data_IF_823494367273
#
_entry.id   IF_823494367273
#
_cell.length_a   1.000
_cell.length_b   1.000
_cell.length_c   1.000
_cell.angle_alpha   90.00
_cell.angle_beta   90.00
_cell.angle_gamma   90.00
#
_symmetry.space_group_name_H-M   'P 1'
#
loop_
_entity.id
_entity.type
_entity.pdbx_description
1 polymer ?
#
# COMPACT_ATOMS: atom_id res chain seq x y z
N UNK A 1 23.64 2.25 18.85
CA UNK A 1 24.66 1.85 17.71
C UNK A 1 22.82 0.62 17.39
N UNK A 2 23.23 -0.33 18.30
CA UNK A 2 21.86 -1.22 17.85
C UNK A 2 20.34 -0.49 17.90
N UNK A 3 19.75 -0.18 18.27
CA UNK A 3 18.27 0.32 17.79
C UNK A 3 18.42 0.96 16.39
N UNK A 4 19.16 1.74 16.19
CA UNK A 4 18.83 2.10 14.58
C UNK A 4 19.25 1.47 13.78
N UNK A 5 20.27 0.36 13.76
CA UNK A 5 20.34 -0.65 12.81
C UNK A 5 19.05 -2.14 12.55
N UNK A 6 18.43 -2.00 13.71
CA UNK A 6 17.31 -2.96 13.89
C UNK A 6 16.18 -2.24 13.18
N UNK A 7 15.92 -1.11 13.41
CA UNK A 7 14.57 -0.41 12.44
C UNK A 7 14.92 -0.38 11.42
N UNK A 8 16.19 0.08 10.92
CA UNK A 8 16.73 -0.27 9.27
C UNK A 8 16.47 -1.56 9.02
N UNK A 9 16.73 -2.02 9.84
CA UNK A 9 16.28 -3.66 8.93
C UNK A 9 14.95 -4.09 9.05
N UNK A 10 14.10 -3.65 9.94
CA UNK A 10 12.63 -3.90 10.18
C UNK A 10 12.39 -3.19 8.67
N UNK A 11 12.66 -1.89 8.54
CA UNK A 11 12.36 -1.04 6.76
C UNK A 11 12.53 -1.79 5.82
N UNK A 12 13.98 -2.09 5.84
CA UNK A 12 14.36 -2.84 4.47
C UNK A 12 13.88 -4.57 4.26
N UNK A 13 13.31 -5.08 5.26
CA UNK A 13 12.50 -6.47 5.47
C UNK A 13 11.15 -5.96 4.28
N UNK A 14 10.40 -4.81 5.35
CA UNK A 14 9.13 -4.66 4.73
C UNK A 14 9.20 -3.73 3.42
N UNK A 15 10.09 -3.71 3.11
CA UNK A 15 9.99 -3.05 1.61
C UNK A 15 10.67 -4.06 0.61
N UNK A 16 11.39 -5.23 1.39
CA UNK A 16 11.73 -6.39 0.01
C UNK A 16 9.87 -6.91 -0.18
N UNK A 17 9.63 -6.69 0.92
CA UNK A 17 8.31 -7.48 1.03
C UNK A 17 7.29 -7.38 0.29
N UNK A 18 7.06 -5.59 0.28
CA UNK A 18 6.30 -5.00 -0.68
C UNK A 18 6.61 -5.14 -2.07
N UNK A 19 8.20 -5.32 -2.63
CA UNK A 19 8.70 -5.25 -4.04
C UNK A 19 8.06 -6.72 -4.14
N UNK A 20 8.23 -7.94 -3.68
CA UNK A 20 8.43 -9.13 -4.00
C UNK A 20 6.76 -8.80 -3.77
N UNK A 21 5.92 -8.42 -3.43
CA UNK A 21 4.29 -8.75 -3.95
C UNK A 21 4.16 -7.98 -4.97
N UNK A 22 4.48 -6.50 -5.64
CA UNK A 22 4.81 -6.16 -6.64
C UNK A 22 5.30 -6.72 -7.66
N UNK A 23 6.40 -7.17 -7.72
CA UNK A 23 7.19 -8.16 -8.82
C UNK A 23 5.55 -9.67 -9.24
N UNK A 24 5.21 -10.19 -8.02
CA UNK A 24 4.20 -11.33 -8.60
C UNK A 24 2.99 -10.82 -8.70
N UNK A 25 2.37 -9.55 -8.87
CA UNK A 25 1.70 -8.93 -9.49
C UNK A 25 1.95 -8.12 -10.87
N UNK A 26 2.89 -7.29 -10.98
CA UNK A 26 3.64 -7.08 -12.02
C UNK A 26 5.08 -7.28 -13.05
N UNK A 27 5.61 -8.17 -12.45
CA UNK A 27 6.58 -8.71 -13.27
C UNK A 27 6.74 -9.49 -14.23
N UNK A 28 6.37 -10.42 -14.34
CA UNK A 28 5.74 -10.95 -15.76
C UNK A 28 4.83 -11.28 -16.21
N UNK A 29 4.65 -11.14 -17.56
CA UNK A 29 3.80 -10.76 -18.49
C UNK A 29 2.34 -10.95 -17.22
N UNK A 30 1.18 -10.06 -17.26
CA UNK A 30 0.47 -10.64 -16.28
C UNK A 30 -0.84 -10.91 -17.26
N UNK A 31 -1.51 -12.35 -16.86
CA UNK A 31 -2.31 -12.73 -17.32
C UNK A 31 -3.77 -11.86 -16.86
N UNK A 32 -3.74 -10.41 -17.52
CA UNK A 32 -4.62 -9.58 -17.57
C UNK A 32 -5.87 -9.78 -17.16
N UNK A 33 -5.96 -11.28 -17.44
CA UNK A 33 -7.37 -11.98 -17.34
C UNK A 33 -7.70 -12.37 -16.35
N UNK A 34 -6.48 -12.35 -14.85
CA UNK A 34 -6.97 -12.72 -13.33
C UNK A 34 -8.16 -11.79 -12.31
N UNK A 35 -9.25 -12.30 -12.45
CA UNK A 35 -10.27 -10.97 -11.85
C UNK A 35 -9.56 -10.36 -10.99
N UNK A 36 -9.87 -8.80 -10.52
CA UNK A 36 -9.47 -7.69 -9.74
C UNK A 36 -9.52 -8.45 -8.19
N UNK A 37 -10.63 -9.26 -7.53
CA UNK A 37 -11.21 -9.63 -6.49
C UNK A 37 -9.96 -10.51 -6.65
N UNK A 38 -9.75 -11.57 -7.37
CA UNK A 38 -8.74 -12.52 -6.94
C UNK A 38 -6.81 -11.89 -6.31
N UNK A 39 -7.55 -10.93 -7.36
CA UNK A 39 -6.14 -10.01 -7.07
C UNK A 39 -5.78 -9.50 -5.69
N UNK A 40 -6.73 -8.75 -5.17
CA UNK A 40 -6.97 -8.35 -4.01
C UNK A 40 -7.17 -9.28 -2.94
N UNK A 41 -7.63 -10.55 -3.20
CA UNK A 41 -7.61 -11.61 -2.25
C UNK A 41 -5.85 -12.31 -1.44
N UNK A 42 -5.15 -12.48 -3.23
CA UNK A 42 -3.68 -12.73 -2.92
C UNK A 42 -3.19 -11.69 -2.18
N UNK A 43 -3.41 -10.22 -2.65
CA UNK A 43 -2.64 -9.33 -1.99
C UNK A 43 -2.70 -9.41 -0.47
N UNK A 44 -3.89 -9.55 -0.01
CA UNK A 44 -4.43 -9.83 1.08
C UNK A 44 -3.99 -10.93 2.04
N UNK A 45 -3.85 -12.11 1.57
CA UNK A 45 -3.36 -13.39 2.06
C UNK A 45 -1.67 -13.46 2.15
N UNK A 46 -1.21 -12.53 1.53
CA UNK A 46 0.42 -11.94 1.11
C UNK A 46 0.75 -11.24 2.35
N UNK A 47 -0.07 -9.99 2.41
CA UNK A 47 0.50 -9.09 3.63
C UNK A 47 0.14 -9.54 5.03
N UNK A 48 -0.92 -10.50 5.35
CA UNK A 48 -0.78 -11.26 6.49
C UNK A 48 0.26 -12.13 6.43
N UNK A 49 0.16 -12.78 5.77
CA UNK A 49 1.76 -13.93 5.79
C UNK A 49 3.22 -13.48 5.64
N UNK A 50 2.91 -12.54 5.00
CA UNK A 50 4.96 -12.00 5.14
C UNK A 50 5.11 -10.71 5.82
N UNK A 51 3.87 -10.23 6.27
CA UNK A 51 4.32 -8.80 7.00
C UNK A 51 3.59 -8.24 8.43
N UNK A 52 2.84 -9.30 8.64
CA UNK A 52 1.44 -9.77 9.49
C UNK A 52 0.58 -8.30 9.58
N UNK A 53 0.57 -7.89 8.15
CA UNK A 53 -0.26 -6.44 7.70
C UNK A 53 -1.88 -7.04 7.39
N UNK A 54 -2.82 -7.37 8.01
CA UNK A 54 -4.29 -6.84 8.00
C UNK A 54 -4.82 -6.19 7.57
N UNK A 55 -5.19 -5.92 5.63
CA UNK A 55 -5.50 -4.98 5.29
C UNK A 55 -7.26 -4.96 5.30
N UNK A 56 -7.92 -5.85 5.83
CA UNK A 56 -9.43 -5.88 6.02
C UNK A 56 -9.22 -5.25 7.30
N UNK A 57 -8.80 -5.74 8.31
CA UNK A 57 -8.95 -4.49 9.56
C UNK A 57 -8.20 -3.37 9.28
N UNK A 58 -7.26 -3.14 8.32
CA UNK A 58 -6.62 -1.51 7.91
C UNK A 58 -7.88 -0.63 7.33
N UNK A 59 -8.52 -1.46 6.19
CA UNK A 59 -10.03 -0.54 5.82
C UNK A 59 -10.93 -0.53 6.44
N UNK A 60 -11.33 -0.56 7.58
CA UNK A 60 -12.18 -0.68 8.86
C UNK A 60 -11.83 0.55 9.29
N UNK A 61 -10.51 1.20 9.56
CA UNK A 61 -10.05 1.80 10.18
C UNK A 61 -10.28 3.58 9.89
N UNK A 62 -10.64 4.49 10.58
CA UNK A 62 -10.70 5.59 10.38
C UNK A 62 -8.95 5.82 10.63
N UNK A 63 -8.68 7.32 9.34
CA UNK A 63 -7.58 7.81 9.56
C UNK A 63 -6.63 8.24 10.47
N UNK A 64 -7.33 7.98 12.12
CA UNK A 64 -6.45 8.28 12.90
C UNK A 64 -5.94 6.54 13.78
N UNK A 65 -6.59 5.95 13.40
CA UNK A 65 -6.75 4.50 13.90
C UNK A 65 -5.67 4.38 12.44
N UNK A 66 -6.41 4.18 11.07
CA UNK A 66 -4.89 3.69 9.97
C UNK A 66 -3.60 3.97 10.50
N UNK A 67 -3.35 4.91 10.65
CA UNK A 67 -1.97 6.14 11.20
C UNK A 67 -1.83 5.14 12.26
N UNK A 68 -2.16 4.96 13.32
CA UNK A 68 -1.90 4.01 14.59
C UNK A 68 -1.21 2.92 14.45
N UNK A 69 -2.07 1.99 13.47
CA UNK A 69 -2.02 0.44 13.00
C UNK A 69 -1.08 0.81 12.26
N UNK A 70 -0.47 1.89 11.14
CA UNK A 70 0.65 1.30 10.56
C UNK A 70 1.88 2.04 11.24
N UNK A 71 1.57 2.55 12.44
CA UNK A 71 3.11 3.24 13.02
C UNK A 71 3.40 2.39 14.24
N UNK A 72 2.08 1.07 14.15
CA UNK A 72 3.24 -0.15 15.29
C UNK A 72 3.52 -1.20 15.00
N UNK A 73 4.14 -0.89 12.90
CA UNK A 73 4.48 -1.44 12.35
C UNK A 73 6.04 -0.49 12.23
N UNK A 74 7.17 -1.18 13.01
CA UNK A 74 8.77 -0.13 12.90
C UNK A 74 9.31 -0.52 11.05
N UNK A 75 8.52 -1.20 10.69
CA UNK A 75 9.54 -1.06 9.37
C UNK A 75 8.13 -0.73 8.05
N UNK A 76 6.93 0.26 8.64
CA UNK A 76 6.19 1.11 7.37
C UNK A 76 7.07 2.80 7.50
N UNK A 77 7.82 2.47 6.80
CA UNK A 77 8.60 4.01 6.66
C UNK A 77 7.79 4.91 5.29
N UNK A 78 7.88 5.75 5.30
CA UNK A 78 7.08 6.55 4.47
C UNK A 78 7.50 6.27 3.06
N UNK A 79 8.36 5.59 3.01
CA UNK A 79 8.64 5.18 1.00
C UNK A 79 7.56 3.91 1.70
N UNK A 80 7.92 2.74 2.37
CA UNK A 80 6.87 1.15 2.43
C UNK A 80 5.66 1.51 2.32
N UNK A 81 5.13 2.57 3.01
CA UNK A 81 3.69 3.10 2.78
C UNK A 81 3.01 3.78 1.68
N UNK A 82 3.83 3.86 0.74
CA UNK A 82 3.75 4.94 -0.54
C UNK A 82 4.25 3.50 -1.56
N UNK A 83 4.84 2.50 -1.52
CA UNK A 83 4.86 1.51 -2.19
C UNK A 83 3.88 0.63 -1.36
N UNK A 84 2.91 0.60 -0.84
CA UNK A 84 1.91 -0.17 -0.61
C UNK A 84 0.70 0.28 -1.07
N UNK A 85 0.90 1.98 -1.20
CA UNK A 85 -0.23 2.65 -1.46
C UNK A 85 -0.50 2.15 -3.62
N UNK A 86 0.58 2.59 -4.13
CA UNK A 86 1.33 1.99 -5.07
C UNK A 86 0.38 0.67 -5.46
N UNK A 87 0.89 -0.26 -4.54
CA UNK A 87 0.34 -1.65 -4.83
C UNK A 87 -1.62 -1.89 -5.28
N UNK A 88 -1.94 -1.31 -3.99
CA UNK A 88 -3.33 -1.49 -4.15
C UNK A 88 -3.96 -0.56 -5.37
N UNK A 89 -3.19 0.88 -5.76
CA UNK A 89 -3.66 1.72 -6.36
C UNK A 89 -3.69 0.50 -8.02
N UNK A 90 -2.62 -0.04 -8.57
CA UNK A 90 -2.34 -0.71 -9.64
C UNK A 90 -3.45 -1.55 -10.44
N UNK A 91 -3.79 -2.46 -8.75
CA UNK A 91 -4.82 -3.04 -8.61
C UNK A 91 -6.00 -2.60 -9.27
N UNK A 92 -5.87 -1.43 -8.38
CA UNK A 92 -7.75 -1.04 -7.73
C UNK A 92 -7.88 -0.40 -9.49
N UNK A 93 -7.50 0.60 -9.81
CA UNK A 93 -7.01 1.11 -10.87
C UNK A 93 -7.66 0.84 -12.37
N UNK A 94 -7.64 -0.38 -12.61
CA UNK A 94 -8.02 -1.28 -13.53
C UNK A 94 -9.59 -1.58 -13.45
N UNK A 95 -9.94 -1.12 -12.41
CA UNK A 95 -11.48 -1.52 -12.15
C UNK A 95 -12.45 -0.99 -12.41
N UNK A 96 -13.51 -1.33 -13.72
CA UNK A 96 -14.21 -0.79 -14.65
C UNK A 96 -15.44 -0.65 -14.05
N UNK A 97 -15.63 -1.90 -12.31
CA UNK A 97 -17.25 -1.79 -12.45
C UNK A 97 -17.84 -1.09 -10.80
N UNK A 98 -16.13 -0.29 -10.58
CA UNK A 98 -16.69 0.29 -8.86
C UNK A 98 -16.40 -0.27 -8.22
N UNK A 99 -16.35 -1.95 -8.14
CA UNK A 99 -15.98 -2.66 -6.50
C UNK A 99 -14.89 -2.11 -6.27
N UNK A 100 -14.19 -1.42 -6.29
CA UNK A 100 -12.62 -1.48 -5.73
C UNK A 100 -12.50 0.58 -5.30
N UNK A 101 -13.73 0.84 -5.22
CA UNK A 101 -13.90 2.19 -4.91
C UNK A 101 -13.08 2.58 -3.90
N UNK A 102 -13.66 1.51 -2.73
CA UNK A 102 -12.94 2.12 -1.09
C UNK A 102 -11.84 1.42 -1.27
N UNK A 103 -11.21 0.51 -1.66
CA UNK A 103 -9.70 0.67 -2.05
C UNK A 103 -8.93 1.90 -2.48
N UNK A 104 -9.82 2.46 -3.46
CA UNK A 104 -8.90 3.87 -4.10
C UNK A 104 -9.12 4.71 -2.71
N UNK A 105 -10.37 5.13 -2.18
CA UNK A 105 -10.40 5.96 -1.13
C UNK A 105 -9.54 5.48 0.24
N UNK A 106 -9.05 4.32 0.52
CA UNK A 106 -8.39 4.21 1.11
C UNK A 106 -6.77 4.34 0.95
N UNK A 107 -6.18 4.24 -0.67
CA UNK A 107 -4.91 4.54 -1.28
C UNK A 107 -4.71 5.96 -0.80
N UNK A 108 -5.94 6.83 -0.57
CA UNK A 108 -5.73 7.96 -1.13
C UNK A 108 -5.29 8.83 0.81
N UNK A 109 -6.04 8.10 1.32
CA UNK A 109 -5.51 7.79 3.31
C UNK A 109 -4.48 7.70 2.80
N UNK A 110 -3.51 6.42 2.47
CA UNK A 110 -1.94 6.63 2.72
C UNK A 110 -1.08 7.58 1.90
N UNK A 111 -1.51 8.19 0.97
CA UNK A 111 -0.91 8.53 0.43
C UNK A 111 -0.78 10.33 0.92
N UNK A 112 -1.98 10.57 1.70
CA UNK A 112 -2.08 11.80 3.01
C UNK A 112 -0.96 11.65 3.95
N UNK A 113 -1.17 10.68 4.91
CA UNK A 113 -0.74 9.42 5.46
C UNK A 113 0.73 9.83 5.42
N UNK A 114 1.55 9.52 4.14
CA UNK A 114 2.80 9.96 3.42
C UNK A 114 3.56 11.60 3.88
N UNK A 115 2.61 12.19 3.46
CA UNK A 115 2.19 13.87 2.86
C UNK A 115 2.42 14.29 4.44
N UNK A 116 1.84 13.76 5.48
CA UNK A 116 2.03 14.54 6.75
C UNK A 116 2.80 13.85 7.57
N UNK A 117 4.12 12.58 7.24
CA UNK A 117 5.08 11.73 7.50
C UNK A 117 6.35 12.49 7.55
N UNK A 118 6.09 12.76 5.68
CA UNK A 118 7.70 13.07 5.37
C UNK A 118 7.96 14.71 5.36
N UNK A 119 6.90 15.52 5.27
CA UNK A 119 6.92 16.58 5.55
C UNK A 119 7.33 17.40 4.28
N UNK A 120 7.59 16.29 3.24
CA UNK A 120 7.95 17.19 2.01
C UNK A 120 7.29 16.82 0.83
N UNK A 121 7.31 17.43 -0.19
CA UNK A 121 6.28 17.56 -1.41
C UNK A 121 7.25 16.61 -2.30
N UNK A 122 5.89 15.79 -2.65
CA UNK A 122 6.44 14.59 -3.98
C UNK A 122 5.39 14.68 -4.89
N UNK A 123 6.62 15.60 -6.06
CA UNK A 123 5.71 15.85 -7.64
C UNK A 123 4.68 14.28 -8.16
N UNK A 124 5.42 13.21 -7.72
CA UNK A 124 5.00 11.56 -8.14
C UNK A 124 3.43 11.48 -7.41
N UNK A 125 3.99 11.44 -6.11
CA UNK A 125 2.94 10.90 -5.22
C UNK A 125 1.92 12.36 -5.38
N UNK A 126 1.48 13.58 -5.72
CA UNK A 126 0.07 14.21 -6.30
C UNK A 126 -0.48 13.84 -7.49
N UNK A 127 0.57 13.43 -8.74
CA UNK A 127 0.36 12.86 -9.40
C UNK A 127 -0.34 11.49 -9.56
N UNK A 128 -0.41 10.84 -8.55
CA UNK A 128 -0.95 9.16 -8.39
C UNK A 128 -2.10 10.12 -7.53
N UNK A 129 -2.31 11.06 -6.47
CA UNK A 129 -3.17 10.83 -5.92
C UNK A 129 -4.24 11.93 -7.16
N UNK A 130 -3.93 12.56 -7.72
CA UNK A 130 -5.43 12.96 -8.30
C UNK A 130 -5.29 12.07 -9.82
N UNK A 131 -4.16 10.98 -9.99
CA UNK A 131 -4.79 9.90 -11.13
C UNK A 131 -6.38 9.33 -10.43
N UNK A 132 -5.94 9.01 -8.68
CA UNK A 132 -7.34 7.90 -8.30
C UNK A 132 -8.23 8.61 -8.22
N UNK A 133 -8.29 10.23 -8.13
CA UNK A 133 -9.28 11.09 -7.40
C UNK A 133 -10.15 11.49 -9.26
N UNK A 134 -9.82 11.52 -10.69
CA UNK A 134 -10.12 11.11 -11.62
C UNK A 134 -10.72 9.91 -11.74
N UNK A 135 -10.25 8.99 -10.91
CA UNK A 135 -10.85 7.55 -11.66
C UNK A 135 -12.27 7.43 -10.48
N UNK A 136 -12.43 7.85 -9.25
CA UNK A 136 -13.53 7.62 -7.99
C UNK A 136 -14.87 8.36 -8.85
#
# INVERSE_FOLDING_TARGET
MEQKDFILREIEKIGMIISAIQQKFFGEKQDQSVPIEKQLVDLKEMLVSKANFDLDKFMSLNIEGSNEYISSFKGFSVENIEYLADCISEICCRDSDGGSKKYLEKTLELYELCNLKSRTYSLERETKIETIKNTL
#
